data_IF_002672768201
#
_entry.id   IF_002672768201
#
_cell.length_a   1.000
_cell.length_b   1.000
_cell.length_c   1.000
_cell.angle_alpha   90.00
_cell.angle_beta   90.00
_cell.angle_gamma   90.00
#
_symmetry.space_group_name_H-M   'P 1'
#
loop_
_entity.id
_entity.type
_entity.pdbx_description
1 polymer ?
#
# COMPACT_ATOMS: atom_id res chain seq x y z
N UNK A 1 27.08 -36.69 33.07
CA UNK A 1 25.71 -37.59 33.24
C UNK A 1 25.56 -38.68 32.93
N UNK A 2 26.19 -39.20 31.54
CA UNK A 2 26.11 -40.42 31.11
C UNK A 2 27.05 -41.52 32.23
N UNK A 3 28.09 -41.03 32.56
CA UNK A 3 28.69 -42.14 33.40
C UNK A 3 28.11 -43.07 34.80
N UNK A 4 27.18 -41.59 35.71
CA UNK A 4 26.64 -42.53 36.67
C UNK A 4 25.29 -43.44 36.43
N UNK A 5 24.51 -42.93 35.34
CA UNK A 5 23.10 -43.83 34.62
C UNK A 5 24.19 -45.13 34.08
N UNK A 6 25.34 -45.29 33.67
CA UNK A 6 25.74 -46.44 32.89
C UNK A 6 26.10 -46.88 33.99
N UNK A 7 26.87 -46.60 35.45
CA UNK A 7 27.21 -47.50 36.27
C UNK A 7 26.36 -48.10 37.03
N UNK A 8 25.30 -47.57 37.27
CA UNK A 8 23.75 -48.12 37.63
C UNK A 8 23.36 -49.51 37.01
N UNK A 9 23.03 -48.90 35.59
CA UNK A 9 22.65 -49.99 34.42
C UNK A 9 23.75 -51.68 34.99
N UNK A 10 25.19 -50.98 34.18
CA UNK A 10 26.24 -52.16 35.02
C UNK A 10 26.14 -53.10 36.24
N UNK A 11 25.61 -52.55 37.32
CA UNK A 11 25.62 -52.73 38.41
C UNK A 11 23.84 -53.85 38.70
N UNK A 12 23.16 -53.67 38.04
CA UNK A 12 21.98 -53.95 37.97
C UNK A 12 21.75 -55.64 36.94
N UNK A 13 22.89 -55.64 35.99
CA UNK A 13 22.88 -56.74 35.03
C UNK A 13 23.41 -58.02 35.86
N UNK A 14 25.02 -57.52 36.76
CA UNK A 14 25.52 -58.35 37.81
C UNK A 14 24.63 -58.93 38.18
N UNK A 15 23.94 -58.44 38.71
CA UNK A 15 22.54 -59.44 40.22
C UNK A 15 21.60 -59.80 39.18
N UNK A 16 21.41 -60.15 38.21
CA UNK A 16 20.68 -61.10 37.54
C UNK A 16 19.06 -59.97 37.98
N UNK A 17 18.67 -59.04 37.92
CA UNK A 17 17.44 -58.33 37.34
C UNK A 17 17.34 -57.77 36.70
N UNK A 18 17.53 -58.29 35.56
CA UNK A 18 16.72 -58.07 34.33
C UNK A 18 15.09 -56.96 33.74
N UNK A 19 13.89 -57.47 34.65
CA UNK A 19 12.96 -56.77 34.83
C UNK A 19 13.66 -54.95 35.37
N UNK A 20 14.22 -54.86 36.42
CA UNK A 20 14.70 -53.66 37.12
C UNK A 20 15.48 -52.71 36.24
N UNK A 21 16.37 -53.65 35.31
CA UNK A 21 17.50 -52.92 34.06
C UNK A 21 16.40 -52.34 32.94
N UNK A 22 15.12 -53.04 32.24
CA UNK A 22 14.62 -52.65 31.76
C UNK A 22 13.97 -50.93 31.81
N UNK A 23 13.26 -51.47 32.92
CA UNK A 23 12.92 -50.31 33.95
C UNK A 23 13.65 -49.04 33.84
N UNK A 24 14.94 -48.55 34.16
CA UNK A 24 15.78 -47.65 34.30
C UNK A 24 16.31 -47.49 32.80
N UNK A 25 16.70 -48.52 31.95
CA UNK A 25 16.77 -48.08 30.34
C UNK A 25 15.96 -47.48 29.95
N UNK A 26 14.78 -47.67 30.42
CA UNK A 26 13.13 -46.87 29.59
C UNK A 26 13.25 -45.61 30.15
N UNK A 27 13.18 -45.43 31.09
CA UNK A 27 13.61 -43.76 32.20
C UNK A 27 14.84 -43.15 31.33
N UNK A 28 15.95 -43.78 31.03
CA UNK A 28 17.11 -42.77 30.47
C UNK A 28 16.38 -42.51 29.17
N UNK A 29 15.63 -43.32 28.25
CA UNK A 29 15.52 -42.97 26.62
C UNK A 29 14.80 -41.94 26.74
N UNK A 30 13.06 -42.07 27.60
CA UNK A 30 12.28 -40.91 28.05
C UNK A 30 12.90 -39.81 28.91
N UNK A 31 13.59 -39.50 29.49
CA UNK A 31 14.72 -38.12 29.90
C UNK A 31 15.41 -37.56 28.86
N UNK A 32 16.15 -38.46 27.92
CA UNK A 32 17.00 -38.10 26.20
C UNK A 32 15.78 -37.42 25.67
N UNK A 33 14.49 -38.40 25.48
CA UNK A 33 13.89 -37.86 24.22
C UNK A 33 13.26 -36.31 24.96
N UNK A 34 12.77 -36.09 26.52
CA UNK A 34 12.52 -35.16 26.89
C UNK A 34 13.42 -33.58 26.61
N UNK A 35 14.73 -34.30 26.58
CA UNK A 35 15.95 -33.45 26.66
C UNK A 35 15.64 -32.90 24.88
N UNK A 36 15.71 -33.39 23.96
CA UNK A 36 15.29 -33.21 22.86
C UNK A 36 14.23 -32.31 22.63
N UNK A 37 13.33 -32.42 22.63
CA UNK A 37 12.19 -32.36 23.04
C UNK A 37 12.01 -30.81 23.44
N UNK A 38 12.57 -30.39 24.45
CA UNK A 38 13.07 -28.83 25.07
C UNK A 38 13.86 -28.29 23.92
N UNK A 39 15.10 -29.11 23.58
CA UNK A 39 16.23 -28.23 22.72
C UNK A 39 15.26 -27.70 21.31
N UNK A 40 14.44 -28.55 21.04
CA UNK A 40 13.65 -28.26 19.61
C UNK A 40 12.69 -27.12 19.91
N UNK A 41 11.97 -27.36 20.98
CA UNK A 41 10.92 -26.17 21.25
C UNK A 41 11.73 -24.44 21.44
N UNK A 42 12.60 -24.50 22.10
CA UNK A 42 13.68 -23.48 22.58
C UNK A 42 14.24 -23.12 21.06
N UNK A 43 14.31 -24.09 20.55
CA UNK A 43 14.66 -23.30 18.57
C UNK A 43 13.86 -23.06 18.10
N UNK A 44 12.63 -24.23 18.21
CA UNK A 44 11.47 -23.36 17.29
C UNK A 44 10.61 -22.17 17.62
N UNK A 45 10.92 -21.84 19.31
CA UNK A 45 10.48 -20.58 19.63
C UNK A 45 11.27 -19.75 19.51
N UNK A 46 12.70 -19.35 19.50
CA UNK A 46 14.04 -18.16 18.67
C UNK A 46 13.54 -17.98 17.53
N UNK A 47 13.11 -18.63 16.49
CA UNK A 47 12.65 -18.96 15.23
C UNK A 47 11.67 -18.24 14.81
N UNK A 48 10.37 -18.78 15.78
CA UNK A 48 9.31 -17.65 15.41
C UNK A 48 9.30 -16.40 15.92
N UNK A 49 10.18 -15.94 16.97
CA UNK A 49 10.77 -14.57 17.23
C UNK A 49 11.36 -13.87 16.16
N UNK A 50 12.75 -14.34 15.52
CA UNK A 50 12.80 -14.02 14.65
C UNK A 50 11.98 -13.58 13.43
N UNK A 51 11.32 -14.69 12.80
CA UNK A 51 9.85 -14.29 12.06
C UNK A 51 9.44 -12.91 12.54
N UNK A 52 8.67 -13.32 13.60
CA UNK A 52 7.63 -11.99 14.13
C UNK A 52 8.61 -10.51 14.04
N UNK A 53 9.53 -10.79 14.40
CA UNK A 53 10.61 -9.47 14.32
C UNK A 53 10.55 -9.18 12.84
N UNK A 54 10.96 -10.50 11.90
CA UNK A 54 11.51 -9.92 9.86
C UNK A 54 9.76 -9.17 9.88
N UNK A 55 8.78 -9.84 9.75
CA UNK A 55 6.91 -9.79 9.96
C UNK A 55 6.85 -8.09 9.90
N UNK A 56 7.27 -8.17 11.23
CA UNK A 56 7.28 -6.33 12.25
C UNK A 56 7.53 -5.45 10.92
N UNK A 57 9.33 -5.60 10.88
CA UNK A 57 9.69 -4.87 10.09
C UNK A 57 9.42 -4.65 8.35
N UNK A 58 8.92 -5.50 8.03
CA UNK A 58 8.47 -5.31 6.75
C UNK A 58 7.05 -4.40 6.89
N UNK A 59 6.12 -4.83 7.66
CA UNK A 59 4.53 -3.97 7.83
C UNK A 59 5.01 -2.41 8.60
N UNK A 60 6.10 -2.16 9.19
CA UNK A 60 6.66 -0.95 9.35
C UNK A 60 7.18 -0.23 8.34
N UNK A 61 7.87 -1.19 7.32
CA UNK A 61 8.51 -0.90 5.58
C UNK A 61 7.77 0.02 5.23
N UNK A 62 6.46 -0.93 4.92
CA UNK A 62 5.40 -0.96 4.10
C UNK A 62 4.57 0.23 4.29
N UNK A 63 4.58 0.39 5.77
CA UNK A 63 3.23 1.43 6.76
C UNK A 63 4.14 2.84 5.80
N UNK A 64 5.70 2.95 5.97
CA UNK A 64 6.47 4.16 5.89
C UNK A 64 6.16 4.68 3.98
N UNK A 65 6.18 3.47 2.98
CA UNK A 65 6.35 3.84 1.86
C UNK A 65 5.11 4.27 1.82
N UNK A 66 3.43 3.76 2.40
CA UNK A 66 2.27 4.02 2.12
C UNK A 66 1.82 5.20 2.32
N UNK A 67 2.76 5.69 3.45
CA UNK A 67 2.34 6.90 4.26
C UNK A 67 2.91 8.48 3.04
N UNK A 68 4.55 7.95 2.73
CA UNK A 68 4.88 8.74 1.68
C UNK A 68 4.19 8.68 0.03
N UNK A 69 3.75 7.74 -0.20
CA UNK A 69 2.23 7.81 -1.08
C UNK A 69 1.07 8.75 -0.74
N UNK A 70 0.85 8.80 0.43
CA UNK A 70 -0.39 9.33 0.46
C UNK A 70 0.16 10.68 0.29
N UNK A 71 1.51 11.41 0.80
CA UNK A 71 1.85 12.72 0.35
C UNK A 71 1.67 12.94 -0.76
N UNK A 72 2.15 12.16 -1.65
CA UNK A 72 2.46 12.60 -3.25
C UNK A 72 0.74 12.61 -4.01
N UNK A 73 -0.42 11.17 -3.22
CA UNK A 73 -1.76 11.60 -3.40
C UNK A 73 -2.46 12.38 -3.24
N UNK A 74 -2.07 13.58 -2.11
CA UNK A 74 -2.24 14.74 -1.52
C UNK A 74 -2.20 15.52 -2.38
N UNK A 75 -0.81 16.02 -2.68
CA UNK A 75 -0.54 16.82 -3.65
C UNK A 75 -1.13 16.97 -4.76
N UNK A 76 -1.70 15.58 -5.91
CA UNK A 76 -1.69 15.49 -7.28
C UNK A 76 -3.25 15.63 -7.10
N UNK A 77 -4.32 15.53 -5.79
CA UNK A 77 -5.23 15.96 -5.94
C UNK A 77 -5.84 16.86 -5.53
N UNK A 78 -4.61 17.78 -4.78
CA UNK A 78 -4.96 19.43 -4.60
C UNK A 78 -5.24 19.70 -5.79
N UNK A 79 -3.56 19.80 -6.87
CA UNK A 79 -3.63 20.37 -8.08
C UNK A 79 -4.83 19.60 -9.23
N UNK A 80 -5.33 18.59 -9.09
CA UNK A 80 -6.12 18.60 -10.13
C UNK A 80 -7.65 19.35 -9.40
N UNK A 81 -8.12 18.99 -8.11
CA UNK A 81 -8.84 20.12 -7.67
C UNK A 81 -9.01 21.11 -8.43
N UNK A 82 -8.39 21.59 -7.84
CA UNK A 82 -7.88 23.39 -7.97
C UNK A 82 -8.47 23.43 -10.16
N UNK A 83 -7.58 22.94 -10.64
CA UNK A 83 -7.97 22.26 -12.44
C UNK A 83 -8.94 21.94 -12.48
N UNK A 84 -10.06 21.31 -11.64
CA UNK A 84 -11.24 20.78 -11.69
C UNK A 84 -12.73 22.04 -11.58
N UNK A 85 -12.15 22.54 -10.11
CA UNK A 85 -12.83 24.05 -9.60
C UNK A 85 -12.97 25.14 -10.63
N UNK A 86 -11.56 24.93 -11.78
CA UNK A 86 -11.62 26.42 -12.73
C UNK A 86 -12.47 26.00 -13.50
N UNK A 87 -12.63 24.59 -14.32
CA UNK A 87 -13.63 24.89 -15.17
C UNK A 87 -15.10 24.64 -14.73
N UNK A 88 -15.51 24.03 -13.24
CA UNK A 88 -16.20 24.04 -12.60
C UNK A 88 -17.41 25.54 -12.29
N UNK A 89 -16.61 26.11 -11.91
CA UNK A 89 -17.01 27.80 -11.95
C UNK A 89 -17.34 28.50 -13.14
N UNK A 90 -17.04 27.77 -14.39
CA UNK A 90 -17.81 27.92 -15.70
C UNK A 90 -18.91 27.23 -16.08
N UNK A 91 -19.60 26.36 -15.55
CA UNK A 91 -20.37 25.19 -16.43
C UNK A 91 -20.98 24.14 -15.28
N UNK A 92 -20.32 24.52 -14.15
CA UNK A 92 -20.95 23.60 -12.73
C UNK A 92 -21.09 22.43 -12.70
N UNK A 93 -20.87 21.77 -14.37
CA UNK A 93 -21.42 20.32 -14.97
C UNK A 93 -21.33 19.03 -14.07
N UNK A 94 -19.94 19.36 -13.46
CA UNK A 94 -19.42 18.58 -11.74
C UNK A 94 -20.25 18.32 -11.01
N UNK A 95 -21.29 18.85 -10.63
CA UNK A 95 -22.27 19.31 -9.85
C UNK A 95 -23.74 18.25 -9.89
N UNK A 96 -23.54 17.59 -10.95
CA UNK A 96 -24.61 16.68 -11.41
C UNK A 96 -24.38 15.47 -11.50
N UNK A 97 -25.33 14.85 -10.58
CA UNK A 97 -25.38 13.31 -9.86
C UNK A 97 -24.56 12.48 -11.03
N UNK A 98 -24.75 12.29 -12.35
CA UNK A 98 -23.77 11.63 -13.09
C UNK A 98 -22.03 11.56 -12.40
N UNK A 99 -21.68 12.45 -11.87
CA UNK A 99 -20.24 12.81 -11.42
C UNK A 99 -20.38 12.46 -10.03
N UNK A 100 -20.98 11.88 -9.38
CA UNK A 100 -21.13 11.87 -7.95
C UNK A 100 -21.01 12.80 -7.06
N UNK A 101 -21.12 13.82 -7.35
CA UNK A 101 -20.75 15.20 -6.97
C UNK A 101 -20.34 15.64 -5.52
N UNK A 102 -21.47 14.90 -4.89
CA UNK A 102 -21.77 14.86 -3.02
C UNK A 102 -20.38 14.03 -2.36
N UNK A 103 -20.23 13.23 -3.28
CA UNK A 103 -19.16 11.63 -2.66
C UNK A 103 -17.53 12.36 -2.40
N UNK A 104 -17.57 13.12 -4.00
CA UNK A 104 -16.29 13.85 -4.35
C UNK A 104 -16.67 15.59 -3.76
N UNK A 105 -17.76 15.79 -3.29
CA UNK A 105 -17.57 17.08 -2.57
C UNK A 105 -16.30 18.02 -2.07
N UNK A 106 -15.13 17.54 -1.52
CA UNK A 106 -13.95 17.64 -1.39
C UNK A 106 -13.24 18.41 -2.18
N UNK A 107 -13.48 17.70 -3.95
CA UNK A 107 -12.92 18.24 -4.64
C UNK A 107 -12.67 19.51 -5.48
N UNK A 108 -13.86 19.97 -5.00
CA UNK A 108 -14.88 21.05 -5.39
C UNK A 108 -14.52 22.27 -4.62
N UNK A 109 -13.24 23.38 -4.52
CA UNK A 109 -12.87 24.20 -3.69
C UNK A 109 -12.71 25.27 -4.53
N UNK A 110 -12.19 26.56 -3.52
CA UNK A 110 -12.18 27.75 -4.10
C UNK A 110 -11.35 27.58 -5.40
N UNK A 111 -11.17 27.94 -6.68
CA UNK A 111 -10.17 28.26 -7.26
C UNK A 111 -9.20 29.10 -7.33
N UNK A 112 -7.82 28.68 -7.09
CA UNK A 112 -6.93 29.52 -7.28
C UNK A 112 -6.36 29.83 -9.04
N UNK A 113 -6.91 31.04 -9.00
CA UNK A 113 -7.39 31.43 -10.48
C UNK A 113 -5.19 32.18 -11.04
N UNK A 114 -4.62 31.94 -10.35
CA UNK A 114 -3.18 32.34 -10.59
C UNK A 114 -2.35 30.70 -10.85
N UNK A 115 -3.07 29.96 -10.84
CA UNK A 115 -2.49 28.41 -10.93
C UNK A 115 -3.20 27.88 -12.65
N UNK A 116 -4.04 28.89 -13.26
CA UNK A 116 -5.19 29.05 -14.46
C UNK A 116 -4.24 27.79 -15.18
N UNK A 117 -3.18 28.33 -15.71
CA UNK A 117 -1.76 27.87 -16.54
C UNK A 117 -1.66 26.75 -16.26
N UNK A 118 -1.92 25.77 -15.61
CA UNK A 118 -1.72 24.34 -14.89
C UNK A 118 -2.61 23.42 -15.59
N UNK A 119 -3.77 24.09 -16.37
CA UNK A 119 -4.44 23.47 -17.04
C UNK A 119 -3.96 23.14 -18.58
N UNK A 120 -3.28 23.97 -18.70
CA UNK A 120 -2.75 23.82 -20.10
C UNK A 120 -1.41 23.06 -20.50
N UNK A 121 -0.97 22.43 -18.80
CA UNK A 121 0.46 21.86 -18.74
C UNK A 121 -0.02 20.24 -18.78
N UNK A 122 1.47 19.40 -18.85
CA UNK A 122 1.41 18.10 -18.54
C UNK A 122 1.42 17.74 -17.07
N UNK A 123 0.32 16.92 -16.86
CA UNK A 123 0.59 16.80 -15.38
C UNK A 123 1.36 15.49 -15.17
N UNK A 124 1.20 14.86 -13.82
CA UNK A 124 2.28 14.52 -13.04
C UNK A 124 1.42 12.89 -12.98
N UNK A 125 1.67 11.85 -13.05
CA UNK A 125 1.75 10.43 -13.42
C UNK A 125 1.80 10.00 -11.71
N UNK A 126 1.21 9.29 -10.32
CA UNK A 126 0.85 8.74 -9.31
C UNK A 126 1.90 8.05 -9.63
N UNK A 127 3.11 7.78 -8.85
CA UNK A 127 4.33 6.62 -9.07
C UNK A 127 4.86 6.19 -7.51
N UNK A 128 3.90 5.19 -7.43
CA UNK A 128 3.87 4.31 -6.14
C UNK A 128 5.31 4.05 -5.68
N UNK A 129 5.77 3.63 -3.85
CA UNK A 129 6.59 3.30 -3.55
C UNK A 129 6.68 1.69 -3.30
N UNK A 130 7.32 1.13 -4.02
CA UNK A 130 7.06 -0.48 -3.66
C UNK A 130 8.14 -1.19 -3.55
N UNK A 131 9.55 -0.27 -3.31
CA UNK A 131 10.75 -1.28 -2.54
C UNK A 131 10.33 -2.20 -1.36
N UNK A 132 9.84 -2.10 -0.35
CA UNK A 132 9.53 -3.28 0.41
C UNK A 132 8.53 -3.99 0.24
N UNK A 133 7.75 -4.03 -0.19
CA UNK A 133 6.93 -4.90 -0.66
C UNK A 133 7.42 -5.50 -1.59
N UNK A 134 8.13 -5.39 -2.33
CA UNK A 134 8.74 -5.68 -3.68
C UNK A 134 10.04 -6.62 -2.88
N UNK A 135 10.64 -6.32 -2.40
CA UNK A 135 11.62 -6.85 -1.13
C UNK A 135 10.95 -8.34 -0.52
N UNK A 136 9.77 -7.80 0.06
CA UNK A 136 9.50 -9.01 0.88
C UNK A 136 9.25 -10.46 0.05
N UNK A 137 8.35 -9.63 -0.97
CA UNK A 137 7.84 -10.85 -2.18
C UNK A 137 9.68 -11.37 -2.62
N UNK A 138 10.06 -10.97 -3.15
CA UNK A 138 11.29 -11.42 -3.43
C UNK A 138 12.09 -12.36 -2.70
N UNK A 139 11.98 -11.87 -1.22
CA UNK A 139 12.78 -13.12 -0.50
C UNK A 139 11.50 -14.46 0.11
N UNK A 140 10.52 -14.43 -0.60
CA UNK A 140 9.89 -15.53 -0.26
C UNK A 140 9.04 -15.33 0.89
N UNK A 141 8.90 -14.03 1.87
CA UNK A 141 8.58 -14.09 3.06
C UNK A 141 7.16 -13.31 3.32
N UNK A 142 5.83 -14.00 2.34
CA UNK A 142 5.03 -13.22 2.19
C UNK A 142 3.57 -14.15 3.55
N UNK A 143 4.36 -15.45 3.76
CA UNK A 143 4.20 -16.36 4.78
C UNK A 143 4.07 -15.95 6.23
N UNK A 144 4.85 -14.40 5.96
CA UNK A 144 5.31 -14.14 7.66
C UNK A 144 4.59 -13.27 7.69
N UNK A 145 3.32 -12.49 6.81
CA UNK A 145 2.73 -11.78 7.67
C UNK A 145 1.23 -12.77 8.12
N UNK A 146 0.76 -13.24 9.05
CA UNK A 146 -0.42 -13.87 9.35
C UNK A 146 -1.85 -13.66 9.23
N UNK A 147 -1.92 -12.46 9.61
CA UNK A 147 -3.26 -11.70 9.31
C UNK A 147 -3.48 -11.84 8.36
N UNK A 148 -4.85 -12.94 7.55
CA UNK A 148 -4.46 -12.80 5.88
C UNK A 148 -5.13 -12.12 5.37
N UNK A 149 -6.25 -11.40 6.35
CA UNK A 149 -7.30 -9.89 5.72
C UNK A 149 -6.10 -8.47 5.60
N UNK A 150 -5.44 -8.30 6.76
CA UNK A 150 -4.08 -7.35 6.29
C UNK A 150 -3.23 -7.58 5.26
N UNK A 151 -2.86 -9.01 4.92
CA UNK A 151 -2.09 -9.40 3.88
C UNK A 151 -2.64 -8.85 2.41
N UNK A 152 -3.83 -9.71 2.34
CA UNK A 152 -4.88 -9.31 1.15
C UNK A 152 -5.20 -8.09 1.07
N UNK A 153 -5.12 -7.11 1.81
CA UNK A 153 -5.58 -5.37 1.44
C UNK A 153 -3.87 -4.58 1.11
N UNK A 154 -2.73 -5.53 1.54
CA UNK A 154 -1.48 -5.07 1.20
C UNK A 154 -1.27 -5.41 -0.68
N UNK A 155 -1.78 -6.28 -1.03
CA UNK A 155 -1.33 -7.31 -2.28
C UNK A 155 -2.61 -5.94 -3.16
N UNK A 156 -3.59 -6.05 -2.22
CA UNK A 156 -4.74 -5.19 -3.30
C UNK A 156 -4.07 -3.66 -3.84
N UNK A 157 -3.52 -3.78 -3.18
CA UNK A 157 -3.11 -1.55 -3.38
C UNK A 157 -1.63 -2.10 -4.50
N UNK A 158 -0.84 -3.58 -3.82
CA UNK A 158 0.83 -3.34 -4.81
C UNK A 158 0.05 -3.74 -6.21
N UNK A 159 -0.66 -4.99 -6.11
CA UNK A 159 -0.36 -5.88 -7.42
C UNK A 159 -2.01 -5.44 -8.26
N UNK A 160 -2.60 -4.43 -7.82
CA UNK A 160 -3.37 -4.17 -9.05
C UNK A 160 -3.80 -2.70 -8.53
N UNK A 161 -4.13 -1.78 -7.58
CA UNK A 161 -4.70 -0.28 -7.58
C UNK A 161 -3.69 0.57 -7.94
N UNK A 162 -2.40 0.14 -7.65
CA UNK A 162 -1.14 0.90 -8.29
C UNK A 162 -1.29 0.89 -10.12
N UNK A 163 -1.64 -0.75 -10.33
CA UNK A 163 -1.20 -0.34 -12.29
C UNK A 163 -2.53 0.26 -12.42
N UNK A 164 -3.77 0.14 -11.47
CA UNK A 164 -5.21 0.48 -12.13
C UNK A 164 -4.50 2.33 -12.29
N UNK A 165 -4.01 2.66 -11.42
CA UNK A 165 -3.32 4.45 -11.15
C UNK A 165 -2.57 4.63 -12.63
N UNK A 166 -1.73 3.86 -13.04
CA UNK A 166 -0.55 4.13 -14.01
C UNK A 166 -1.47 3.81 -15.44
N UNK A 167 -2.41 2.66 -15.28
CA UNK A 167 -3.57 2.70 -16.25
C UNK A 167 -4.34 3.54 -17.15
N UNK A 168 -5.06 3.91 -15.88
CA UNK A 168 -6.37 5.19 -16.36
C UNK A 168 -4.87 6.27 -16.65
N UNK A 169 -4.21 7.09 -15.64
CA UNK A 169 -3.82 7.96 -16.06
C UNK A 169 -3.20 8.19 -17.61
N UNK A 170 -2.34 6.73 -18.13
CA UNK A 170 -2.19 6.29 -19.52
C UNK A 170 -3.47 6.69 -20.50
N UNK A 171 -4.64 6.73 -20.49
CA UNK A 171 -6.17 6.71 -20.76
C UNK A 171 -6.44 8.27 -21.77
N UNK A 172 -5.86 8.78 -20.38
CA UNK A 172 -5.92 10.37 -20.64
C UNK A 172 -4.60 11.37 -20.99
N UNK A 173 -3.78 10.63 -20.93
CA UNK A 173 -2.13 11.57 -21.46
C UNK A 173 -2.26 11.97 -22.72
N UNK A 174 -3.17 11.43 -23.58
CA UNK A 174 -2.76 11.72 -25.09
C UNK A 174 -3.67 13.35 -25.32
N UNK A 175 -4.74 13.14 -24.69
CA UNK A 175 -6.01 14.63 -24.49
C UNK A 175 -5.03 15.73 -23.71
N UNK A 176 -4.07 15.65 -22.55
CA UNK A 176 -3.40 16.44 -21.95
C UNK A 176 -1.84 16.70 -23.23
N UNK A 177 -1.69 15.76 -23.77
CA UNK A 177 -0.43 16.48 -24.96
C UNK A 177 -0.87 17.10 -26.08
N UNK A 178 -2.84 17.01 -26.19
CA UNK A 178 -3.35 17.50 -27.38
C UNK A 178 -3.36 18.87 -27.03
N UNK A 179 -4.48 19.37 -25.66
CA UNK A 179 -3.80 20.57 -24.98
C UNK A 179 -2.88 21.37 -24.99
N UNK A 180 -1.92 20.73 -24.30
CA UNK A 180 -0.18 21.39 -24.00
C UNK A 180 0.45 22.08 -25.77
N UNK A 181 0.04 21.62 -26.75
CA UNK A 181 0.27 21.84 -27.87
C UNK A 181 -0.43 22.27 -28.72
N UNK A 182 -1.70 22.64 -28.63
CA UNK A 182 -3.08 23.41 -29.40
C UNK A 182 -2.85 24.65 -28.99
N UNK A 183 -2.93 25.03 -27.59
CA UNK A 183 -3.56 26.06 -26.73
C UNK A 183 -2.02 26.61 -26.58
N UNK A 184 -1.10 26.75 -27.60
CA UNK A 184 0.18 27.16 -26.36
C UNK A 184 0.55 28.96 -27.26
N UNK A 185 -0.81 29.85 -27.40
CA UNK A 185 -1.36 31.01 -27.55
C UNK A 185 -1.47 31.43 -26.13
N UNK A 186 -2.89 30.82 -25.67
CA UNK A 186 -3.73 31.10 -24.71
C UNK A 186 -2.97 30.23 -23.69
N UNK A 187 -2.31 29.71 -23.52
CA UNK A 187 -1.10 28.90 -22.00
C UNK A 187 -0.34 30.28 -21.86
N UNK A 188 0.09 31.00 -22.76
CA UNK A 188 1.10 32.04 -22.82
C UNK A 188 0.71 33.38 -22.65
N UNK A 189 -0.59 33.60 -22.53
CA UNK A 189 -1.04 34.95 -23.00
C UNK A 189 -2.44 35.13 -21.85
N UNK A 190 -3.11 33.80 -21.77
CA UNK A 190 -4.52 34.16 -20.89
C UNK A 190 -4.32 34.73 -19.27
N UNK A 191 -5.43 35.01 -19.34
CA UNK A 191 -5.66 35.47 -18.06
C UNK A 191 -6.92 34.29 -17.37
N UNK A 192 -7.25 34.07 -16.24
CA UNK A 192 -8.56 33.68 -15.73
C UNK A 192 -9.88 34.45 -16.59
N UNK A 193 -9.86 35.49 -16.91
CA UNK A 193 -10.71 36.16 -17.14
C UNK A 193 -11.05 35.88 -18.59
N UNK A 194 -10.10 35.64 -18.97
CA UNK A 194 -9.97 35.50 -20.75
C UNK A 194 -10.60 33.63 -21.00
N UNK A 195 -10.64 32.99 -19.88
CA UNK A 195 -10.41 31.27 -19.90
C UNK A 195 -12.18 31.72 -19.42
N UNK A 196 -12.87 32.57 -18.37
CA UNK A 196 -14.29 32.76 -18.17
C UNK A 196 -15.37 33.23 -19.76
N UNK A 197 -14.70 33.48 -20.53
CA UNK A 197 -14.65 34.47 -21.59
C UNK A 197 -15.58 33.61 -22.64
N UNK A 198 -14.54 32.29 -22.58
CA UNK A 198 -14.30 31.27 -23.85
C UNK A 198 -15.69 30.47 -23.64
N UNK A 199 -16.73 30.57 -23.13
CA UNK A 199 -17.34 29.10 -22.62
C UNK A 199 -17.89 28.20 -23.97
N UNK A 200 -18.25 29.41 -24.58
CA UNK A 200 -19.25 28.66 -25.84
C UNK A 200 -17.54 28.50 -27.32
N UNK A 201 -16.18 28.89 -26.96
CA UNK A 201 -14.98 28.59 -27.83
C UNK A 201 -14.81 26.99 -27.55
N UNK A 202 -14.29 26.67 -28.59
CA UNK A 202 -14.14 25.14 -29.03
C UNK A 202 -12.85 24.58 -27.80
N UNK A 203 -12.19 25.86 -27.07
CA UNK A 203 -11.06 25.79 -25.86
C UNK A 203 -11.10 25.47 -24.70
N UNK A 204 -13.25 25.84 -24.67
CA UNK A 204 -13.64 25.43 -23.63
C UNK A 204 -13.87 24.40 -23.66
N UNK A 205 -14.76 23.41 -24.54
CA UNK A 205 -15.11 22.00 -25.07
C UNK A 205 -13.88 21.35 -25.00
N UNK A 206 -12.75 21.35 -25.39
CA UNK A 206 -11.64 20.46 -25.15
C UNK A 206 -10.54 20.81 -23.96
N UNK A 207 -10.95 21.47 -22.98
CA UNK A 207 -10.60 21.89 -21.83
C UNK A 207 -11.63 21.23 -20.80
N UNK A 208 -12.70 21.46 -20.83
CA UNK A 208 -14.17 20.68 -19.92
C UNK A 208 -13.45 18.97 -20.07
N UNK A 209 -13.58 18.54 -21.70
CA UNK A 209 -13.42 16.96 -21.76
C UNK A 209 -12.06 16.39 -21.42
N UNK A 210 -11.12 17.43 -21.12
CA UNK A 210 -9.95 17.39 -20.41
C UNK A 210 -9.45 17.20 -19.22
N UNK A 211 -10.54 17.77 -18.67
CA UNK A 211 -10.89 18.23 -16.87
C UNK A 211 -11.54 17.27 -16.49
N UNK A 212 -12.73 16.86 -17.28
CA UNK A 212 -13.39 15.02 -17.10
C UNK A 212 -12.33 13.89 -16.74
N UNK A 213 -11.59 13.89 -18.00
CA UNK A 213 -10.82 12.76 -17.86
C UNK A 213 -10.15 12.83 -16.25
N UNK A 214 -9.27 14.02 -16.41
CA UNK A 214 -8.93 14.27 -14.73
C UNK A 214 -9.58 14.05 -13.59
N UNK A 215 -10.79 14.25 -13.58
CA UNK A 215 -12.02 14.18 -12.30
C UNK A 215 -11.98 12.70 -12.37
N UNK A 216 -12.19 11.87 -13.18
CA UNK A 216 -12.47 10.55 -13.04
C UNK A 216 -11.26 10.17 -12.34
N UNK A 217 -10.18 10.62 -12.36
CA UNK A 217 -8.21 9.79 -12.07
C UNK A 217 -8.39 10.29 -10.94
N UNK A 218 -8.60 11.84 -10.10
CA UNK A 218 -8.79 12.54 -9.27
C UNK A 218 -9.50 11.42 -8.51
N UNK A 219 -10.51 11.29 -8.32
CA UNK A 219 -11.64 10.08 -7.97
C UNK A 219 -10.63 8.88 -7.59
N UNK A 220 -10.12 8.47 -8.36
CA UNK A 220 -9.37 7.19 -8.51
C UNK A 220 -8.29 7.09 -7.22
N UNK A 221 -7.49 8.54 -7.67
CA UNK A 221 -6.63 8.69 -6.54
C UNK A 221 -7.17 8.90 -5.12
N UNK A 222 -8.37 9.82 -4.83
CA UNK A 222 -8.67 9.83 -3.77
C UNK A 222 -9.11 8.47 -2.71
N UNK A 223 -9.83 7.66 -3.74
CA UNK A 223 -9.83 6.09 -3.64
C UNK A 223 -8.53 5.50 -2.71
N UNK A 224 -7.98 5.23 -3.43
CA UNK A 224 -6.23 5.16 -3.04
C UNK A 224 -5.55 5.65 -1.92
N UNK A 225 -6.24 6.52 -1.77
CA UNK A 225 -5.54 7.18 -0.36
C UNK A 225 -6.49 6.98 0.90
N UNK A 226 -7.86 6.94 0.65
CA UNK A 226 -8.70 6.40 1.37
C UNK A 226 -8.15 4.63 2.31
N UNK A 227 -8.17 4.23 1.23
CA UNK A 227 -7.19 2.68 1.25
C UNK A 227 -6.01 3.02 1.93
N UNK A 228 -5.00 3.35 1.11
CA UNK A 228 -3.96 3.58 1.68
C UNK A 228 -4.20 3.68 3.99
N UNK A 229 -5.03 4.91 3.89
CA UNK A 229 -4.78 5.27 5.41
C UNK A 229 -5.83 4.18 6.29
N UNK A 230 -6.78 3.27 5.76
CA UNK A 230 -7.20 1.87 6.33
C UNK A 230 -6.04 0.80 6.33
N UNK A 231 -5.53 0.86 5.75
CA UNK A 231 -4.27 -0.78 5.68
C UNK A 231 -3.27 0.22 7.02
N UNK A 232 -3.11 1.31 6.54
CA UNK A 232 -1.76 2.30 7.69
C UNK A 232 -2.69 1.70 9.24
N UNK A 233 -3.76 1.53 9.69
CA UNK A 233 -4.45 1.36 10.75
C UNK A 233 -4.34 0.17 10.88
N UNK A 234 -3.95 -0.55 10.27
CA UNK A 234 -4.79 -2.09 10.37
C UNK A 234 -3.39 -2.62 10.51
N UNK A 235 -2.16 -2.10 9.75
CA UNK A 235 -0.72 -2.15 10.31
C UNK A 235 -0.30 -1.43 11.43
N UNK A 236 -0.68 -0.52 12.26
CA UNK A 236 -0.43 -0.12 13.27
C UNK A 236 -0.78 -1.07 14.24
N UNK A 237 -1.90 -1.23 14.70
CA UNK A 237 -3.05 -2.54 14.72
C UNK A 237 -1.86 -3.79 15.36
N UNK A 238 -1.59 -4.39 14.41
CA UNK A 238 -0.49 -5.31 13.86
C UNK A 238 0.80 -5.22 14.42
N UNK A 239 1.27 -3.89 14.57
CA UNK A 239 2.82 -3.81 15.30
C UNK A 239 2.32 -3.45 16.20
N UNK A 240 1.37 -2.78 17.02
CA UNK A 240 1.22 -2.76 18.68
C UNK A 240 1.33 -3.79 19.72
N UNK A 241 0.88 -5.31 19.11
CA UNK A 241 0.74 -6.45 20.15
C UNK A 241 2.32 -6.85 19.36
#
# INVERSE_FOLDING_TARGET
MIKFFRKIRFNLMETGKTSRYLKYAIGEILLVVIGILIALQINNWNEGKKEAKMARNYLIGIKNDLKKDNVLLDSLIQTYANEISLINEMDKSFEDPVYEGETYKSLFISADTSLMKYIFYRGISFRPITATYTSMIADGRSGLIKNRELFEGIQEIYDERHSRMASVYESFKPSENRIHWTYGYEKKNWTYRDLLTSREDKIFIDLFNFVEAKYFYTQHLYNLRKKNKELIALIEQETKE
#
